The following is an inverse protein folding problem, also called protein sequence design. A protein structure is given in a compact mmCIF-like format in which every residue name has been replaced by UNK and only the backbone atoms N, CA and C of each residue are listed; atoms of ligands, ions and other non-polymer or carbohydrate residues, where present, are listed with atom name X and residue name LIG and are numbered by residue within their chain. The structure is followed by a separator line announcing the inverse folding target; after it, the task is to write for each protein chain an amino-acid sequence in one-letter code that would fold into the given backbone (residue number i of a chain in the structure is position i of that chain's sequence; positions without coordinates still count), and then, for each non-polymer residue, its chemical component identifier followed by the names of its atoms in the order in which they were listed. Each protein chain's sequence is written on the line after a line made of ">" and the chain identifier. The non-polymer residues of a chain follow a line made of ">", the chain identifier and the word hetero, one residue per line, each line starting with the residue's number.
data_IF_742990938483
#
_entry.id   IF_742990938483
#
_cell.length_a   1.000
_cell.length_b   1.000
_cell.length_c   1.000
_cell.angle_alpha   90.00
_cell.angle_beta   90.00
_cell.angle_gamma   90.00
#
_symmetry.space_group_name_H-M   'P 1'
#
loop_
_entity.id
_entity.type
_entity.pdbx_description
1 polymer ?
#
# COMPACT_ATOMS: atom_id res chain seq x y z
N UNK A 1 7.29 -17.68 23.64
CA UNK A 1 6.71 -16.62 22.99
C UNK A 1 5.58 -17.38 21.62
N UNK A 2 4.92 -17.25 21.33
CA UNK A 2 3.32 -17.91 20.66
C UNK A 2 4.54 -17.38 19.18
N UNK A 3 4.81 -18.80 18.56
CA UNK A 3 5.04 -18.34 16.96
C UNK A 3 3.84 -17.93 16.39
N UNK A 4 2.93 -16.86 16.56
CA UNK A 4 1.62 -16.29 15.64
C UNK A 4 2.57 -15.18 14.87
N UNK A 5 2.28 -15.77 13.67
CA UNK A 5 2.91 -14.73 12.80
C UNK A 5 2.48 -13.13 12.34
N UNK A 6 3.12 -12.01 11.90
CA UNK A 6 2.61 -10.64 12.79
C UNK A 6 1.88 -9.99 11.70
N UNK A 7 1.68 -10.95 10.66
CA UNK A 7 0.52 -10.11 9.58
C UNK A 7 -0.36 -11.03 9.12
N UNK A 8 -1.58 -11.01 9.48
CA UNK A 8 -3.31 -11.36 9.00
C UNK A 8 -3.09 -11.17 7.84
N UNK A 9 -3.44 -12.45 7.20
CA UNK A 9 -4.04 -12.46 5.70
C UNK A 9 -5.51 -12.56 5.89
N UNK A 10 -6.53 -12.04 4.47
CA UNK A 10 -8.04 -12.27 5.03
C UNK A 10 -8.43 -11.92 3.37
N UNK A 11 -9.46 -12.21 3.75
CA UNK A 11 -10.72 -11.74 2.35
C UNK A 11 -11.50 -10.67 3.30
N UNK A 12 -11.74 -10.02 2.67
CA UNK A 12 -13.07 -8.67 2.89
C UNK A 12 -14.16 -8.43 2.47
N UNK A 13 -15.85 -8.99 2.11
CA UNK A 13 -15.88 -8.35 1.27
C UNK A 13 -16.32 -7.19 1.18
N UNK A 14 -16.42 -6.27 2.10
CA UNK A 14 -16.33 -4.42 1.65
C UNK A 14 -15.36 -4.36 0.76
N UNK A 15 -14.37 -4.90 0.77
CA UNK A 15 -13.07 -4.71 -0.45
C UNK A 15 -13.92 -5.26 -1.43
N UNK A 16 -14.01 -6.09 -1.91
CA UNK A 16 -14.70 -7.15 -2.64
C UNK A 16 -15.70 -6.21 -3.67
N UNK A 17 -16.69 -5.27 -2.48
CA UNK A 17 -17.76 -4.46 -3.31
C UNK A 17 -17.19 -3.45 -3.87
N UNK A 18 -16.34 -2.51 -3.28
CA UNK A 18 -15.56 -1.31 -3.70
C UNK A 18 -14.71 -1.58 -5.08
N UNK A 19 -14.08 -2.81 -5.16
CA UNK A 19 -13.45 -3.36 -6.13
C UNK A 19 -14.43 -3.39 -7.33
N UNK A 20 -15.81 -3.82 -6.97
CA UNK A 20 -16.58 -4.52 -8.00
C UNK A 20 -17.10 -2.66 -8.78
N UNK A 21 -17.72 -2.18 -7.65
CA UNK A 21 -18.08 -0.28 -7.95
C UNK A 21 -16.85 0.12 -8.82
N UNK A 22 -15.69 0.30 -8.76
CA UNK A 22 -14.66 0.71 -9.02
C UNK A 22 -14.55 0.06 -10.83
N UNK A 23 -14.73 -1.48 -11.15
CA UNK A 23 -14.62 -1.84 -12.10
C UNK A 23 -15.82 -1.56 -13.26
N UNK A 24 -16.88 -0.88 -12.32
CA UNK A 24 -17.70 -0.35 -13.58
C UNK A 24 -17.92 1.18 -13.40
N UNK A 25 -16.76 1.58 -13.17
CA UNK A 25 -16.34 2.96 -13.28
C UNK A 25 -15.31 3.19 -14.52
N UNK A 26 -14.95 4.05 -14.95
CA UNK A 26 -14.14 4.91 -16.00
C UNK A 26 -12.70 4.20 -15.85
N UNK A 27 -12.16 4.22 -13.95
CA UNK A 27 -11.50 4.15 -13.66
C UNK A 27 -10.32 2.75 -14.47
N UNK A 28 -11.00 1.47 -14.82
CA UNK A 28 -10.29 0.54 -15.52
C UNK A 28 -9.40 0.90 -16.60
N UNK A 29 -10.46 2.15 -17.40
CA UNK A 29 -9.60 2.30 -19.02
C UNK A 29 -8.98 3.25 -18.63
N UNK A 30 -8.88 4.27 -17.82
CA UNK A 30 -7.71 5.46 -17.45
C UNK A 30 -6.83 4.65 -16.46
N UNK A 31 -6.63 3.41 -15.66
CA UNK A 31 -5.49 2.74 -15.39
C UNK A 31 -4.83 2.18 -16.38
N UNK A 32 -5.84 1.54 -17.23
CA UNK A 32 -4.42 0.75 -18.57
C UNK A 32 -4.09 1.97 -19.43
N UNK A 33 -4.41 3.32 -19.73
CA UNK A 33 -4.17 4.19 -20.88
C UNK A 33 -2.74 4.82 -20.05
N UNK A 34 -3.05 4.76 -18.36
CA UNK A 34 -2.22 5.49 -18.09
C UNK A 34 -0.54 3.98 -17.94
N UNK A 35 -1.01 2.77 -17.56
CA UNK A 35 0.13 1.84 -17.63
C UNK A 35 -0.84 0.86 -17.92
N UNK A 36 -0.37 0.86 -19.45
CA UNK A 36 -0.60 -0.51 -19.98
C UNK A 36 0.14 -2.14 -19.37
N UNK A 37 -1.15 -3.04 -19.17
CA UNK A 37 -0.57 -4.22 -18.36
C UNK A 37 -1.71 -5.39 -18.39
N UNK A 38 -1.45 -6.30 -18.67
CA UNK A 38 -2.23 -7.71 -18.18
C UNK A 38 -3.02 -7.53 -16.73
N UNK A 39 -4.64 -7.62 -17.34
CA UNK A 39 -5.47 -7.62 -16.09
C UNK A 39 -5.90 -9.15 -15.41
N UNK A 40 -5.53 -9.52 -14.18
CA UNK A 40 -6.11 -10.49 -13.74
C UNK A 40 -7.86 -11.08 -14.32
N UNK A 41 -7.71 -12.15 -14.70
CA UNK A 41 -9.15 -12.74 -15.46
C UNK A 41 -10.42 -12.19 -14.79
N UNK A 42 -10.49 -12.90 -13.36
CA UNK A 42 -11.80 -12.13 -12.36
C UNK A 42 -12.26 -10.47 -12.76
N UNK A 43 -10.59 -10.10 -13.24
CA UNK A 43 -11.06 -8.44 -12.75
C UNK A 43 -11.68 -8.29 -14.16
N UNK A 44 -11.11 -9.17 -15.20
CA UNK A 44 -11.96 -8.52 -16.94
C UNK A 44 -13.46 -8.94 -16.55
N UNK A 45 -13.94 -10.56 -16.25
CA UNK A 45 -14.96 -11.00 -16.10
C UNK A 45 -16.42 -10.20 -14.86
N UNK A 46 -15.41 -9.81 -14.24
CA UNK A 46 -16.41 -8.77 -12.92
C UNK A 46 -16.74 -7.35 -14.13
N UNK A 47 -16.11 -6.92 -14.89
CA UNK A 47 -16.19 -5.45 -15.82
C UNK A 47 -17.34 -5.56 -16.71
N UNK A 48 -16.98 -7.09 -17.39
CA UNK A 48 -18.25 -7.58 -18.08
C UNK A 48 -19.30 -8.11 -17.40
N UNK A 49 -19.30 -8.41 -16.29
CA UNK A 49 -20.47 -8.67 -15.72
C UNK A 49 -21.30 -7.74 -15.22
N UNK A 50 -21.03 -6.71 -14.88
CA UNK A 50 -21.11 -5.12 -14.43
C UNK A 50 -21.45 -4.41 -15.62
N UNK A 51 -21.54 -4.94 -16.64
CA UNK A 51 -22.28 -3.63 -17.80
C UNK A 51 -23.61 -3.33 -17.87
N UNK A 52 -24.51 -4.17 -17.50
CA UNK A 52 -25.58 -4.23 -16.96
C UNK A 52 -26.07 -3.22 -16.21
N UNK A 53 -25.39 -3.02 -14.96
CA UNK A 53 -25.69 -1.80 -13.78
C UNK A 53 -24.36 -1.09 -13.56
N UNK A 54 -23.70 -0.51 -15.14
CA UNK A 54 -23.05 0.80 -15.24
C UNK A 54 -23.47 1.92 -14.94
N UNK A 55 -24.89 2.09 -14.73
CA UNK A 55 -25.66 3.11 -14.64
C UNK A 55 -26.12 3.38 -13.53
N UNK A 56 -25.95 2.46 -12.26
CA UNK A 56 -26.52 2.64 -11.19
C UNK A 56 -25.76 3.97 -10.22
N UNK A 57 -26.60 4.37 -9.43
CA UNK A 57 -26.69 5.37 -8.49
C UNK A 57 -25.27 5.13 -7.83
N UNK A 58 -24.82 3.80 -7.68
CA UNK A 58 -23.25 3.97 -6.58
C UNK A 58 -22.21 3.72 -7.67
N UNK A 59 -21.82 3.48 -8.93
CA UNK A 59 -21.33 3.78 -9.67
C UNK A 59 -21.05 5.44 -10.20
N UNK A 60 -22.28 5.84 -10.29
CA UNK A 60 -22.18 7.43 -10.67
C UNK A 60 -21.88 8.11 -10.26
N UNK A 61 -22.22 8.24 -8.23
CA UNK A 61 -21.33 8.66 -7.47
C UNK A 61 -19.74 8.21 -7.12
N UNK A 62 -19.49 6.98 -7.75
CA UNK A 62 -18.01 6.74 -7.56
C UNK A 62 -17.17 7.80 -8.71
N UNK A 63 -17.67 7.96 -9.86
CA UNK A 63 -17.33 8.87 -10.56
C UNK A 63 -17.36 9.46 -10.58
N UNK A 64 -18.22 10.09 -10.07
CA UNK A 64 -18.17 11.93 -9.71
C UNK A 64 -17.07 12.01 -9.08
N UNK A 65 -16.79 10.80 -7.84
CA UNK A 65 -16.16 11.53 -6.69
C UNK A 65 -14.48 11.13 -7.34
N UNK A 66 -14.20 10.03 -8.37
CA UNK A 66 -13.00 9.78 -9.19
C UNK A 66 -12.74 11.23 -9.76
N UNK A 67 -13.58 11.91 -10.41
CA UNK A 67 -13.63 13.03 -11.67
C UNK A 67 -13.24 14.14 -10.67
N UNK A 68 -13.82 14.31 -9.42
CA UNK A 68 -12.61 15.30 -8.38
C UNK A 68 -11.72 15.29 -7.87
N UNK A 69 -11.21 13.90 -8.41
CA UNK A 69 -9.72 13.41 -8.06
C UNK A 69 -9.57 12.82 -6.42
N UNK A 70 -11.26 12.12 -5.91
CA UNK A 70 -10.83 11.86 -4.77
C UNK A 70 -10.20 10.20 -4.61
N UNK A 71 -9.02 10.24 -3.64
CA UNK A 71 -8.21 9.13 -3.56
C UNK A 71 -9.24 7.95 -3.32
N UNK A 72 -8.05 6.58 -3.51
CA UNK A 72 -8.65 5.72 -3.64
C UNK A 72 -9.02 5.07 -2.40
N UNK A 73 -7.59 5.12 -1.91
CA UNK A 73 -7.87 5.02 -0.46
C UNK A 73 -8.70 5.68 0.83
N UNK A 74 -9.50 6.94 0.37
CA UNK A 74 -10.33 7.17 0.72
C UNK A 74 -11.81 6.36 0.99
N UNK A 75 -12.20 5.63 -0.41
CA UNK A 75 -13.54 4.73 -0.59
C UNK A 75 -13.52 3.61 -0.29
N UNK A 76 -11.91 2.81 -0.12
CA UNK A 76 -11.11 1.70 0.57
C UNK A 76 -11.55 1.41 2.20
N UNK A 77 -11.09 3.20 2.64
CA UNK A 77 -11.43 3.14 4.29
C UNK A 77 -12.58 3.49 5.03
N UNK A 78 -13.70 4.23 3.74
CA UNK A 78 -15.10 4.26 3.81
C UNK A 78 -15.75 2.55 4.20
N UNK A 79 -15.49 2.20 3.38
CA UNK A 79 -15.74 0.54 3.14
C UNK A 79 -15.47 0.25 4.07
N UNK A 80 -14.05 -0.40 4.59
CA UNK A 80 -13.66 -1.15 5.74
C UNK A 80 -14.27 -0.40 7.00
N UNK A 81 -15.09 0.67 7.50
CA UNK A 81 -15.33 1.40 8.39
C UNK A 81 -17.36 0.79 8.23
N UNK A 82 -17.77 0.36 7.18
CA UNK A 82 -19.27 -0.14 7.31
C UNK A 82 -19.33 -1.47 7.56
N UNK A 83 -20.55 -1.74 8.31
CA UNK A 83 -21.05 -2.94 9.25
C UNK A 83 -21.03 -3.51 7.30
N UNK A 84 -20.58 -5.10 7.58
CA UNK A 84 -21.56 -6.24 6.52
C UNK A 84 -22.70 -7.21 7.34
N UNK A 85 -24.05 -7.15 6.63
CA UNK A 85 -23.88 -6.87 5.22
C UNK A 85 -24.73 -5.52 5.05
N UNK A 86 -25.11 -5.12 5.92
CA UNK A 86 -25.58 -4.38 6.05
C UNK A 86 -25.30 -2.82 5.39
N UNK A 87 -24.34 -2.61 5.63
CA UNK A 87 -23.63 -1.45 5.36
C UNK A 87 -23.51 -0.33 5.69
N UNK A 88 -24.07 -0.56 6.96
CA UNK A 88 -24.41 1.05 7.95
C UNK A 88 -23.52 1.66 8.37
N UNK A 89 -23.23 2.95 9.24
CA UNK A 89 -22.25 3.40 9.89
C UNK A 89 -23.18 4.50 10.66
N UNK A 90 -22.87 4.81 11.95
CA UNK A 90 -23.23 5.14 13.27
C UNK A 90 -23.66 6.96 12.72
N UNK A 91 -22.39 7.58 11.79
CA UNK A 91 -21.80 8.76 11.46
C UNK A 91 -21.40 9.02 9.53
N UNK A 92 -21.73 9.60 8.96
CA UNK A 92 -20.99 8.85 8.05
C UNK A 92 -20.06 9.98 7.69
N UNK A 93 -18.67 10.12 7.05
CA UNK A 93 -17.81 11.33 7.09
C UNK A 93 -18.51 12.75 6.22
N UNK A 94 -17.70 13.65 6.40
CA UNK A 94 -18.33 14.99 6.15
C UNK A 94 -18.30 14.45 4.21
N UNK A 95 -16.93 13.94 3.55
CA UNK A 95 -16.92 13.97 2.61
C UNK A 95 -17.57 13.13 1.55
N UNK A 96 -18.11 12.09 2.07
CA UNK A 96 -19.34 11.16 1.44
C UNK A 96 -20.55 11.35 1.17
N UNK A 97 -20.76 11.34 -0.31
CA UNK A 97 -22.11 11.74 -0.71
C UNK A 97 -23.47 11.31 0.04
N UNK A 98 -24.60 11.91 0.64
CA UNK A 98 -25.71 11.44 0.91
C UNK A 98 -26.27 10.01 0.71
N UNK A 99 -26.30 8.90 1.93
CA UNK A 99 -26.94 7.63 1.31
C UNK A 99 -25.73 7.03 0.37
N UNK A 100 -24.75 7.34 -0.07
CA UNK A 100 -23.99 6.19 -1.15
C UNK A 100 -23.84 5.07 0.09
N UNK A 101 -23.74 5.16 0.95
CA UNK A 101 -23.69 3.54 1.36
C UNK A 101 -24.97 2.69 1.18
N UNK A 102 -26.42 3.57 1.68
CA UNK A 102 -27.94 2.75 0.78
C UNK A 102 -27.61 2.08 -0.53
N UNK A 103 -27.28 3.06 -1.18
CA UNK A 103 -26.43 2.83 -2.89
C UNK A 103 -25.84 1.87 -3.50
N UNK A 104 -24.93 1.66 -2.15
CA UNK A 104 -23.46 0.48 -2.37
C UNK A 104 -24.41 -0.70 -1.89
N UNK A 105 -25.23 -0.94 -0.79
CA UNK A 105 -26.27 -2.02 -0.72
C UNK A 105 -27.01 -2.16 -1.83
N UNK A 106 -27.89 -1.45 -2.33
CA UNK A 106 -28.59 -1.75 -3.23
C UNK A 106 -28.01 -2.20 -4.57
N UNK A 107 -26.84 -2.00 -4.83
CA UNK A 107 -25.59 -1.74 -5.82
C UNK A 107 -25.38 -3.64 -5.46
N UNK A 108 -25.43 -3.84 -4.75
CA UNK A 108 -24.68 -5.60 -3.97
C UNK A 108 -26.16 -6.64 -4.72
N UNK A 109 -27.21 -6.11 -4.44
CA UNK A 109 -28.36 -6.73 -4.58
C UNK A 109 -28.73 -6.56 -6.15
N UNK A 110 -28.15 -5.40 -6.61
CA UNK A 110 -29.06 -5.74 -8.05
C UNK A 110 -27.75 -6.09 -9.03
N UNK A 111 -26.81 -6.29 -8.87
CA UNK A 111 -25.86 -6.59 -9.54
C UNK A 111 -25.86 -7.99 -9.12
N UNK A 112 -26.73 -8.43 -7.91
CA UNK A 112 -26.54 -9.56 -7.99
C UNK A 112 -25.13 -10.48 -7.22
N UNK A 113 -24.35 -9.73 -6.45
CA UNK A 113 -22.59 -10.00 -6.88
C UNK A 113 -22.28 -11.35 -5.45
N UNK A 114 -22.93 -11.68 -4.21
CA UNK A 114 -23.43 -12.63 -4.02
C UNK A 114 -23.10 -13.94 -4.40
N UNK A 115 -23.77 -14.00 -5.95
CA UNK A 115 -23.78 -15.62 -6.56
C UNK A 115 -22.75 -15.14 -7.53
N UNK A 116 -22.33 -13.63 -7.87
CA UNK A 116 -21.28 -13.40 -8.67
C UNK A 116 -20.03 -13.89 -8.15
N UNK A 117 -19.71 -13.30 -7.02
CA UNK A 117 -18.45 -14.01 -5.65
C UNK A 117 -18.65 -15.39 -5.36
N UNK A 118 -19.74 -16.56 -5.28
CA UNK A 118 -19.77 -17.84 -5.11
C UNK A 118 -19.25 -18.41 -6.34
N UNK A 119 -19.81 -17.96 -7.87
CA UNK A 119 -18.75 -18.37 -8.80
C UNK A 119 -17.69 -18.38 -8.98
N UNK A 120 -16.98 -17.52 -8.74
CA UNK A 120 -15.73 -16.97 -8.80
C UNK A 120 -14.81 -16.95 -7.88
N UNK A 121 -15.25 -17.78 -6.80
CA UNK A 121 -14.48 -18.09 -5.50
C UNK A 121 -13.40 -18.42 -5.81
N UNK A 122 -12.88 -19.46 -6.45
CA UNK A 122 -11.61 -20.34 -6.67
C UNK A 122 -10.49 -19.06 -7.04
N UNK A 123 -10.61 -17.86 -7.11
CA UNK A 123 -9.65 -17.07 -7.63
C UNK A 123 -9.54 -16.10 -6.68
N UNK A 124 -10.72 -15.85 -5.74
CA UNK A 124 -10.46 -15.54 -3.96
C UNK A 124 -9.41 -16.37 -3.26
N UNK A 125 -9.96 -17.43 -3.32
CA UNK A 125 -9.22 -18.31 -2.54
C UNK A 125 -7.88 -18.66 -2.66
N UNK A 126 -7.61 -19.09 -4.12
CA UNK A 126 -6.68 -19.27 -4.35
C UNK A 126 -5.45 -18.08 -3.46
N UNK A 127 -5.95 -16.87 -4.29
CA UNK A 127 -5.24 -15.59 -4.02
C UNK A 127 -4.91 -15.37 -2.33
N UNK A 128 -6.43 -15.67 -1.96
CA UNK A 128 -5.80 -16.24 0.38
C UNK A 128 -5.11 -17.24 0.29
N UNK A 129 -4.79 -18.44 -0.24
CA UNK A 129 -4.05 -19.54 0.01
C UNK A 129 -2.39 -19.59 0.01
N UNK A 130 -2.27 -18.36 -1.07
CA UNK A 130 -0.96 -18.13 -1.79
C UNK A 130 -0.58 -16.82 -1.14
N UNK A 131 -1.32 -16.12 -0.20
CA UNK A 131 -0.98 -14.77 0.22
C UNK A 131 -0.47 -15.19 1.68
N UNK A 132 -1.37 -15.99 2.20
CA UNK A 132 -1.30 -17.06 3.64
C UNK A 132 0.11 -17.63 3.74
N UNK A 133 0.24 -18.58 2.53
CA UNK A 133 1.85 -19.20 2.19
C UNK A 133 3.07 -18.22 2.36
N UNK A 134 2.92 -16.81 1.88
CA UNK A 134 3.95 -16.15 1.69
C UNK A 134 3.88 -15.50 3.28
N UNK A 135 3.09 -14.99 3.84
CA UNK A 135 3.25 -14.38 4.92
C UNK A 135 3.59 -15.48 6.50
N UNK A 136 3.47 -16.95 5.92
CA UNK A 136 3.84 -17.31 7.20
C UNK A 136 5.23 -17.71 7.22
N UNK A 137 5.41 -17.25 8.96
CA UNK A 137 6.93 -17.32 9.57
C UNK A 137 7.33 -15.66 8.87
N UNK A 138 6.74 -15.07 8.63
CA UNK A 138 6.99 -13.66 8.52
C UNK A 138 6.61 -12.66 9.71
N UNK A 139 7.96 -11.85 9.83
CA UNK A 139 7.83 -10.89 11.54
C UNK A 139 7.70 -9.62 10.83
N UNK A 140 7.14 -8.72 10.72
CA UNK A 140 7.54 -7.16 10.26
C UNK A 140 7.86 -6.38 11.86
N UNK A 141 6.69 -6.93 13.01
CA UNK A 141 6.63 -5.77 14.03
C UNK A 141 8.09 -5.44 14.56
N UNK A 142 9.39 -6.76 14.87
CA UNK A 142 10.72 -6.09 15.49
C UNK A 142 10.89 -5.11 14.73
N UNK A 143 11.20 -5.12 13.25
CA UNK A 143 11.64 -4.05 12.60
C UNK A 143 10.86 -3.25 12.47
N UNK A 144 10.37 -2.47 12.67
CA UNK A 144 9.30 -1.36 12.26
C UNK A 144 9.14 -0.67 13.74
N UNK A 145 9.17 -1.56 15.01
CA UNK A 145 9.69 -1.06 16.37
C UNK A 145 10.83 -0.46 16.44
N UNK A 146 11.95 -0.56 15.84
CA UNK A 146 13.19 0.23 15.72
C UNK A 146 12.83 1.90 15.32
N UNK A 147 12.37 2.01 14.48
CA UNK A 147 11.64 3.16 13.57
C UNK A 147 10.55 3.79 15.07
N UNK A 148 9.67 3.13 15.37
CA UNK A 148 7.97 3.92 15.74
C UNK A 148 7.74 3.67 16.74
N UNK A 149 8.43 2.73 17.82
CA UNK A 149 8.42 2.29 19.10
C UNK A 149 7.45 1.08 19.01
N UNK A 150 6.60 0.87 19.59
CA UNK A 150 5.38 -0.27 19.75
C UNK A 150 4.22 0.05 18.79
N UNK A 151 4.26 -0.98 17.84
CA UNK A 151 3.29 -1.08 16.90
C UNK A 151 2.46 -1.78 17.48
N UNK A 152 0.61 -0.76 17.87
CA UNK A 152 0.03 -1.45 18.79
C UNK A 152 -0.76 -2.42 17.64
N UNK A 153 -1.01 -1.49 16.18
CA UNK A 153 -2.06 -2.03 15.35
C UNK A 153 -2.35 -3.26 14.62
N UNK A 154 -3.17 -4.06 14.48
CA UNK A 154 -2.70 -5.57 13.45
C UNK A 154 -2.53 -5.37 12.32
N UNK A 155 -1.63 -5.72 11.53
CA UNK A 155 -0.69 -6.06 10.21
C UNK A 155 -2.03 -6.64 9.44
N UNK A 156 -2.81 -6.00 8.20
CA UNK A 156 -3.54 -7.24 7.49
C UNK A 156 -3.47 -6.57 6.16
N UNK A 157 -3.46 -8.06 4.93
CA UNK A 157 -3.20 -7.88 4.25
C UNK A 157 -3.93 -8.43 3.52
N UNK A 158 -4.81 -8.22 2.63
CA UNK A 158 -5.87 -8.48 1.29
C UNK A 158 -5.43 -8.68 0.15
N UNK A 159 -5.61 -9.55 -0.16
CA UNK A 159 -5.16 -10.06 -1.41
C UNK A 159 -6.45 -9.28 -2.57
N UNK A 160 -6.47 -8.67 -3.84
CA UNK A 160 -7.18 -8.51 -4.63
C UNK A 160 -7.36 -8.70 -5.53
N UNK A 161 -7.65 -9.75 -6.23
CA UNK A 161 -7.69 -10.20 -7.55
C UNK A 161 -8.41 -9.39 -8.44
N UNK A 162 -9.00 -8.19 -8.35
CA UNK A 162 -9.72 -7.21 -9.26
C UNK A 162 -9.58 -5.78 -8.88
N UNK A 163 -9.97 -4.51 -9.22
CA UNK A 163 -9.72 -3.13 -9.06
C UNK A 163 -9.25 -2.69 -7.81
N UNK A 164 -8.30 -1.98 -7.60
CA UNK A 164 -7.54 -1.47 -8.52
C UNK A 164 -6.76 -2.51 -9.26
N UNK A 165 -5.98 -2.64 -10.23
CA UNK A 165 -4.90 -3.79 -10.75
C UNK A 165 -3.83 -3.35 -11.12
N UNK A 166 -3.27 -2.02 -10.49
CA UNK A 166 -1.87 -1.70 -10.58
C UNK A 166 -1.30 -0.89 -9.19
N UNK A 167 -2.37 -0.84 -8.49
CA UNK A 167 -1.83 0.37 -7.08
C UNK A 167 -2.15 -0.35 -5.97
N UNK A 168 -1.58 -0.77 -4.92
CA UNK A 168 -1.67 -1.07 -3.69
C UNK A 168 -2.24 0.18 -3.13
N UNK A 169 -2.90 -0.42 -2.02
CA UNK A 169 -3.94 1.07 -1.27
C UNK A 169 -3.41 0.36 0.27
N UNK A 170 -2.81 1.84 1.01
CA UNK A 170 -2.43 1.67 2.68
C UNK A 170 -4.09 2.57 2.98
N UNK A 171 -4.20 1.59 3.63
CA UNK A 171 -5.63 2.02 4.80
C UNK A 171 -5.38 1.53 6.42
N UNK A 172 -5.88 2.57 6.92
CA UNK A 172 -6.00 2.28 8.69
C UNK A 172 -7.32 2.33 8.86
N UNK A 173 -7.91 1.47 9.56
CA UNK A 173 -9.19 0.88 10.02
C UNK A 173 -8.97 0.61 11.41
N UNK A 174 -10.04 0.91 12.09
CA UNK A 174 -9.83 0.56 13.27
C UNK A 174 -8.56 0.34 13.98
N UNK A 175 -8.36 -0.48 14.60
CA UNK A 175 -7.00 -1.04 15.01
C UNK A 175 -6.03 -2.04 13.87
N UNK A 176 -6.25 -1.67 12.84
CA UNK A 176 -5.48 -2.50 11.37
C UNK A 176 -5.34 -1.78 11.02
N UNK A 177 -3.58 -1.24 10.28
CA UNK A 177 -2.89 -1.60 9.35
C UNK A 177 -3.11 -2.43 7.93
N UNK A 178 -3.95 -1.93 7.13
CA UNK A 178 -4.79 -2.92 6.14
C UNK A 178 -3.36 -2.24 4.69
N UNK A 179 -2.96 -3.32 3.94
CA UNK A 179 -2.54 -3.28 2.96
C UNK A 179 -3.50 -4.03 1.59
N UNK A 180 -3.72 -3.46 0.78
CA UNK A 180 -5.00 -4.06 0.07
C UNK A 180 -4.39 -3.99 -1.59
N UNK A 181 -3.62 -5.20 -1.70
CA UNK A 181 -2.95 -5.13 -3.15
C UNK A 181 -3.32 -6.23 -4.20
N UNK A 182 -2.93 -5.95 -5.24
CA UNK A 182 -3.10 -7.12 -6.75
C UNK A 182 -1.90 -7.04 -6.72
N UNK A 183 -2.03 -8.63 -7.10
CA UNK A 183 -1.03 -9.56 -7.94
C UNK A 183 0.16 -8.90 -8.47
N UNK A 184 1.62 -9.51 -8.56
CA UNK A 184 2.36 -9.07 -9.15
C UNK A 184 1.79 -8.60 -10.67
N UNK A 185 2.05 -7.49 -11.47
CA UNK A 185 1.93 -7.64 -13.09
C UNK A 185 2.96 -8.36 -13.02
N UNK A 186 2.63 -8.98 -14.44
CA UNK A 186 3.73 -9.49 -15.38
C UNK A 186 4.06 -8.95 -16.44
N UNK A 187 5.33 -9.19 -16.84
CA UNK A 187 6.17 -8.61 -18.33
C UNK A 187 4.72 -8.19 -19.48
N UNK A 188 4.46 -7.47 -20.09
CA UNK A 188 3.71 -7.45 -21.44
C UNK A 188 2.24 -7.73 -20.85
N UNK A 189 1.10 -8.64 -22.20
CA UNK A 189 -0.14 -8.47 -21.80
C UNK A 189 -0.17 -10.36 -21.03
N UNK A 190 0.66 -10.54 -20.15
CA UNK A 190 1.04 -11.98 -19.47
C UNK A 190 -0.04 -11.61 -18.61
N UNK A 191 -1.39 -12.73 -17.83
CA UNK A 191 -1.76 -12.20 -16.61
C UNK A 191 -0.72 -12.10 -15.61
N UNK A 192 -1.40 -11.93 -14.69
CA UNK A 192 -0.45 -11.35 -13.32
C UNK A 192 0.23 -12.61 -12.77
N UNK A 193 1.58 -12.46 -11.67
CA UNK A 193 1.85 -13.39 -11.53
C UNK A 193 0.72 -14.24 -10.07
N UNK A 194 0.89 -15.14 -9.65
CA UNK A 194 0.50 -15.71 -8.57
C UNK A 194 1.25 -14.81 -7.17
N UNK A 195 0.33 -14.85 -6.11
CA UNK A 195 0.78 -14.17 -5.00
C UNK A 195 1.99 -15.21 -4.50
N UNK A 196 2.17 -16.35 -4.58
CA UNK A 196 3.38 -17.07 -3.70
C UNK A 196 4.40 -17.28 -4.73
N UNK A 197 4.39 -16.69 -6.04
CA UNK A 197 6.18 -16.87 -7.02
C UNK A 197 6.96 -16.28 -6.79
N UNK A 198 6.99 -14.89 -6.03
CA UNK A 198 7.58 -13.49 -5.65
C UNK A 198 7.95 -13.33 -3.98
N UNK A 199 7.98 -13.71 -3.34
CA UNK A 199 8.43 -13.26 -1.54
C UNK A 199 8.76 -11.99 -1.44
N UNK A 200 9.96 -11.40 -2.29
CA UNK A 200 10.35 -10.01 -2.53
C UNK A 200 9.04 -9.05 -2.79
N UNK A 201 8.76 -9.16 -3.68
CA UNK A 201 7.41 -8.24 -4.16
C UNK A 201 6.54 -8.28 -3.25
N UNK A 202 6.00 -9.58 -2.15
CA UNK A 202 4.60 -9.80 -1.18
C UNK A 202 5.34 -8.83 -0.24
N UNK A 203 6.56 -8.94 0.19
CA UNK A 203 6.89 -8.44 1.34
C UNK A 203 7.54 -7.23 1.63
N UNK A 204 8.03 -6.24 0.19
CA UNK A 204 7.95 -4.82 -0.04
C UNK A 204 6.97 -4.46 -0.10
N UNK A 205 5.89 -5.19 -0.71
CA UNK A 205 4.60 -4.54 -0.98
C UNK A 205 3.85 -4.01 0.33
N UNK A 206 3.98 -5.45 1.09
CA UNK A 206 2.69 -5.07 2.61
C UNK A 206 4.12 -4.50 3.50
N UNK A 207 4.88 -4.34 3.81
CA UNK A 207 5.58 -3.59 4.52
C UNK A 207 6.20 -1.93 4.27
N UNK A 208 5.96 -1.33 2.76
CA UNK A 208 6.03 -0.29 1.98
C UNK A 208 4.34 0.15 2.57
N UNK A 209 3.43 -0.54 2.49
CA UNK A 209 2.03 0.20 3.33
C UNK A 209 1.90 0.50 4.12
N UNK A 210 2.25 -0.64 4.63
CA UNK A 210 2.35 -0.80 6.37
C UNK A 210 3.06 0.85 7.19
N UNK A 211 4.14 0.48 6.43
CA UNK A 211 5.26 1.82 6.83
C UNK A 211 4.65 3.65 6.59
N UNK A 212 4.17 3.15 5.16
CA UNK A 212 3.91 4.56 5.03
C UNK A 212 2.68 5.31 5.79
N UNK A 213 1.20 4.50 6.21
CA UNK A 213 0.73 4.75 7.63
C UNK A 213 1.79 4.95 9.02
N UNK A 214 2.61 4.55 9.38
CA UNK A 214 3.54 4.37 10.29
C UNK A 214 3.99 5.64 10.51
N UNK A 215 4.86 6.14 9.10
CA UNK A 215 5.94 7.23 9.24
C UNK A 215 4.84 8.52 9.03
N UNK A 216 3.72 8.40 8.13
CA UNK A 216 2.59 9.61 8.31
C UNK A 216 2.11 9.91 9.75
N UNK A 217 1.89 8.97 10.61
CA UNK A 217 1.48 9.20 11.95
C UNK A 217 2.39 9.82 12.79
N UNK A 218 3.61 9.18 12.29
CA UNK A 218 4.88 9.55 13.35
C UNK A 218 5.56 10.83 12.73
N UNK A 219 5.35 11.20 11.76
CA UNK A 219 5.85 12.47 11.89
C UNK A 219 4.84 13.58 12.07
N UNK A 220 3.46 13.57 11.83
CA UNK A 220 2.35 14.07 12.53
C UNK A 220 2.60 14.69 14.17
N UNK A 221 2.78 13.53 14.79
CA UNK A 221 2.92 13.41 16.18
C UNK A 221 3.55 14.43 16.52
N UNK A 222 4.66 14.19 15.66
CA UNK A 222 6.64 15.13 15.68
C UNK A 222 6.62 15.94 15.08
N UNK A 223 5.62 16.77 15.03
CA UNK A 223 5.69 18.08 13.36
C UNK A 223 6.76 19.27 14.21
N UNK A 224 6.54 19.32 15.48
CA UNK A 224 7.32 20.38 16.04
C UNK A 224 8.78 20.02 16.03
N UNK A 225 9.08 18.90 16.45
CA UNK A 225 10.42 18.77 16.17
C UNK A 225 10.72 18.68 14.90
N UNK A 226 10.03 18.60 14.06
CA UNK A 226 10.73 17.82 12.25
C UNK A 226 10.63 19.93 11.55
N UNK A 227 9.97 20.60 12.25
CA UNK A 227 10.15 22.15 11.79
C UNK A 227 11.76 22.47 11.16
N UNK A 228 12.57 22.36 12.18
CA UNK A 228 13.91 22.65 11.35
C UNK A 228 14.50 21.92 10.73
N UNK A 229 14.24 20.93 10.81
CA UNK A 229 14.37 19.45 9.75
C UNK A 229 14.22 19.94 8.10
N UNK A 230 13.00 19.60 8.18
CA UNK A 230 12.59 20.03 6.76
C UNK A 230 12.82 21.07 6.23
N UNK A 231 13.65 22.15 6.75
CA UNK A 231 14.07 23.02 6.19
C UNK A 231 15.66 23.08 5.38
N UNK A 232 15.77 22.00 5.62
CA UNK A 232 16.79 21.58 4.85
C UNK A 232 16.59 20.00 3.72
N UNK A 233 16.51 20.75 2.44
CA UNK A 233 16.14 19.66 1.10
C UNK A 233 17.32 18.44 1.09
N UNK A 234 16.02 17.23 0.95
CA UNK A 234 16.80 16.01 0.68
C UNK A 234 17.95 16.11 -0.75
N UNK A 235 18.89 15.59 -0.33
CA UNK A 235 19.46 15.12 -2.21
C UNK A 235 19.19 14.40 -2.70
N UNK A 236 17.88 14.37 -3.55
CA UNK A 236 17.10 13.82 -4.62
C UNK A 236 17.15 14.87 -5.83
N UNK A 237 16.73 13.74 -7.34
CA UNK A 237 16.38 14.57 -8.32
C UNK A 237 15.44 15.21 -8.17
N UNK A 238 15.91 16.46 -9.21
CA UNK A 238 14.38 16.99 -9.39
C UNK A 238 13.47 16.43 -10.51
N UNK A 239 13.43 15.84 -11.00
CA UNK A 239 12.48 14.13 -11.70
C UNK A 239 11.71 13.78 -9.77
N UNK A 240 12.51 13.87 -9.14
CA UNK A 240 11.59 12.59 -7.70
C UNK A 240 11.07 14.03 -7.12
N UNK A 241 11.33 15.27 -7.04
CA UNK A 241 11.04 16.04 -6.19
C UNK A 241 9.54 17.13 -6.74
N UNK A 242 9.69 16.76 -8.56
CA UNK A 242 8.18 16.80 -9.16
C UNK A 242 7.32 16.00 -9.07
N UNK A 243 7.95 14.78 -8.66
CA UNK A 243 6.94 13.69 -8.22
C UNK A 243 6.25 13.81 -6.60
N UNK A 244 6.99 14.11 -6.02
CA UNK A 244 6.99 13.83 -4.69
C UNK A 244 7.13 15.55 -3.88
N UNK A 245 6.21 16.52 -4.26
CA UNK A 245 6.34 18.02 -4.11
C UNK A 245 6.89 18.08 -2.57
N UNK A 246 6.40 17.67 -0.93
CA UNK A 246 6.39 17.82 -0.19
C UNK A 246 7.79 17.03 0.81
N UNK A 247 8.50 17.59 1.50
CA UNK A 247 9.60 17.18 2.21
C UNK A 247 9.45 15.73 2.36
N UNK A 248 7.73 15.86 3.04
CA UNK A 248 7.18 14.62 3.85
C UNK A 248 7.03 13.69 2.65
N UNK A 249 6.16 13.87 1.96
CA UNK A 249 6.49 12.72 0.78
C UNK A 249 7.76 12.22 0.15
N UNK A 250 8.35 13.06 0.39
CA UNK A 250 9.88 12.38 -0.56
C UNK A 250 10.25 11.26 0.78
N UNK A 251 10.46 11.97 1.89
CA UNK A 251 10.95 11.05 3.02
C UNK A 251 10.49 9.86 2.94
N UNK A 252 8.76 10.07 3.08
CA UNK A 252 8.18 8.58 3.38
C UNK A 252 8.12 8.21 2.34
N UNK A 253 8.16 7.79 0.87
CA UNK A 253 8.42 7.45 -0.09
C UNK A 253 10.10 6.53 0.10
N UNK A 254 10.91 7.37 -0.23
CA UNK A 254 12.28 6.98 0.56
C UNK A 254 12.31 5.84 1.24
N UNK A 255 11.84 6.46 3.15
CA UNK A 255 12.26 5.58 4.23
C UNK A 255 11.44 4.43 4.16
N UNK A 256 10.33 4.08 3.20
CA UNK A 256 9.79 2.78 3.42
C UNK A 256 10.04 2.01 2.30
N UNK A 257 10.21 2.77 1.21
CA UNK A 257 11.73 1.92 0.31
C UNK A 257 12.94 1.20 0.78
N UNK A 258 12.81 2.27 1.51
CA UNK A 258 14.42 1.66 2.04
C UNK A 258 14.57 0.72 3.40
N UNK A 259 13.52 0.93 4.19
CA UNK A 259 12.99 -0.33 5.17
C UNK A 259 12.87 -1.95 4.68
N UNK A 260 12.16 -1.50 3.47
CA UNK A 260 11.85 -2.50 2.65
C UNK A 260 13.34 -3.58 2.60
N UNK A 261 13.94 -2.71 1.44
CA UNK A 261 15.21 -3.57 1.18
C UNK A 261 16.07 -3.84 2.79
N UNK A 262 15.88 -3.23 3.68
CA UNK A 262 16.54 -3.97 4.56
C UNK A 262 16.13 -5.11 5.51
N UNK A 263 14.52 -5.18 5.20
CA UNK A 263 13.82 -6.39 5.61
C UNK A 263 14.65 -7.57 4.83
N UNK A 264 14.05 -7.58 3.67
CA UNK A 264 14.63 -8.09 2.08
C UNK A 264 15.96 -8.60 2.47
N UNK A 265 16.81 -7.89 2.47
CA UNK A 265 18.37 -7.92 3.04
C UNK A 265 18.40 -9.39 3.98
N UNK A 266 17.61 -9.36 5.27
CA UNK A 266 18.14 -10.28 6.52
C UNK A 266 17.21 -11.20 6.18
N UNK A 267 16.15 -11.43 5.14
CA UNK A 267 15.10 -12.30 5.23
C UNK A 267 14.90 -13.14 3.78
N UNK A 268 15.65 -12.77 2.64
CA UNK A 268 15.60 -13.00 1.46
C UNK A 268 17.29 -13.29 1.26
N UNK A 269 17.99 -12.59 0.19
CA UNK A 269 19.15 -12.56 -0.18
C UNK A 269 19.81 -11.62 -0.74
N UNK A 270 20.82 -10.97 -0.84
CA UNK A 270 21.94 -9.58 -1.24
C UNK A 270 21.33 -9.70 -2.77
N UNK A 271 20.78 -10.95 -3.52
CA UNK A 271 21.06 -10.78 -4.66
C UNK A 271 19.27 -10.08 -5.43
N UNK A 272 18.17 -10.56 -4.56
CA UNK A 272 17.07 -9.77 -4.03
C UNK A 272 16.96 -8.09 -4.20
N UNK A 273 17.71 -7.70 -3.15
CA UNK A 273 18.01 -6.19 -2.69
C UNK A 273 18.24 -5.64 -3.98
N UNK A 274 19.58 -6.09 -4.83
CA UNK A 274 20.61 -5.64 -5.22
C UNK A 274 19.21 -5.25 -6.68
N UNK A 275 18.46 -6.37 -7.16
CA UNK A 275 17.46 -6.22 -8.27
C UNK A 275 16.08 -5.41 -7.52
N UNK A 276 15.90 -5.46 -6.16
CA UNK A 276 14.99 -4.35 -6.61
C UNK A 276 15.53 -3.01 -5.71
N UNK A 277 16.42 -2.80 -5.25
CA UNK A 277 17.53 -1.34 -5.58
C UNK A 277 17.41 -1.13 -7.69
N UNK A 278 17.70 -1.78 -7.81
CA UNK A 278 17.97 -1.16 -9.43
C UNK A 278 16.98 -1.61 -10.09
N UNK A 279 15.17 -1.75 -9.52
CA UNK A 279 14.01 -1.34 -9.74
C UNK A 279 13.45 -0.40 -9.59
N UNK A 280 14.26 0.08 -8.28
CA UNK A 280 13.30 0.80 -7.85
C UNK A 280 14.05 2.51 -8.46
N UNK A 281 15.52 2.12 -8.82
CA UNK A 281 16.29 3.16 -9.52
C UNK A 281 15.59 3.58 -11.12
N UNK A 282 15.40 2.63 -11.75
CA UNK A 282 15.02 2.63 -12.71
C UNK A 282 14.06 2.81 -13.23
N UNK A 283 12.92 2.59 -12.56
CA UNK A 283 11.15 2.73 -12.76
C UNK A 283 10.81 3.16 -11.97
N UNK A 284 11.10 4.09 -10.82
CA UNK A 284 10.50 5.29 -9.92
C UNK A 284 11.76 6.06 -9.51
N UNK A 285 12.72 6.55 -10.51
CA UNK A 285 13.58 7.32 -10.25
C UNK A 285 14.42 7.27 -8.96
N UNK A 286 14.88 6.37 -7.79
CA UNK A 286 15.19 6.49 -6.61
C UNK A 286 16.48 6.65 -6.76
N UNK A 287 17.04 7.14 -7.19
CA UNK A 287 18.55 6.80 -7.50
C UNK A 287 19.52 7.41 -6.09
N UNK A 288 18.64 7.82 -4.85
CA UNK A 288 19.03 8.16 -3.85
C UNK A 288 18.83 6.95 -2.84
N UNK A 289 18.28 6.07 -3.58
CA UNK A 289 18.02 4.91 -2.12
C UNK A 289 19.09 4.33 -1.46
N UNK A 290 20.08 3.75 -2.21
CA UNK A 290 21.07 2.93 -1.79
C UNK A 290 22.04 3.91 -0.75
N UNK A 291 21.90 5.12 -0.95
CA UNK A 291 22.33 6.28 0.42
C UNK A 291 21.02 5.95 1.54
N UNK A 292 20.10 6.33 1.32
CA UNK A 292 18.95 6.04 2.96
C UNK A 292 19.09 5.24 3.22
N UNK A 293 19.37 3.62 2.53
CA UNK A 293 19.93 2.33 2.82
C UNK A 293 20.51 2.51 3.71
N UNK A 294 21.83 2.79 3.64
CA UNK A 294 23.08 3.34 4.17
C UNK A 294 22.86 4.12 5.13
N UNK A 295 22.23 5.34 5.11
CA UNK A 295 22.08 6.19 6.35
C UNK A 295 20.91 5.21 7.57
N UNK A 296 19.65 4.73 7.07
CA UNK A 296 19.44 3.82 8.31
C UNK A 296 19.63 2.50 8.84
N UNK A 297 20.43 2.00 7.88
CA UNK A 297 21.64 1.14 8.31
C UNK A 297 22.44 1.39 10.22
N UNK A 298 22.86 2.65 9.59
CA UNK A 298 23.98 3.59 10.19
C UNK A 298 22.52 3.96 11.74
N UNK A 299 21.66 4.00 11.66
CA UNK A 299 20.92 4.56 12.94
C UNK A 299 20.62 3.40 13.26
N UNK A 300 20.47 2.25 12.99
CA UNK A 300 19.99 1.11 13.12
C UNK A 300 21.35 0.85 14.19
N UNK A 301 22.64 0.64 13.81
CA UNK A 301 23.32 0.34 14.82
C UNK A 301 23.92 0.94 15.62
N UNK A 302 23.28 2.65 15.66
CA UNK A 302 23.61 3.84 17.03
C UNK A 302 22.54 3.42 17.75
N UNK A 303 21.57 2.91 17.09
CA UNK A 303 20.05 2.75 17.99
C UNK A 303 19.98 1.74 19.34
N UNK A 304 20.73 0.67 18.45
CA UNK A 304 21.03 -0.44 19.21
C UNK A 304 22.27 -0.47 20.19
N UNK A 305 22.89 0.67 20.35
CA UNK A 305 24.06 0.98 20.69
C UNK A 305 23.56 2.14 22.47
N UNK A 306 22.82 2.47 22.23
CA UNK A 306 21.68 3.46 22.93
C UNK A 306 22.14 4.60 23.06
N UNK A 307 22.65 5.28 21.39
CA UNK A 307 22.81 6.84 21.10
C UNK A 307 21.51 7.72 20.86
N UNK A 308 20.67 6.57 20.19
CA UNK A 308 19.21 7.36 19.91
C UNK A 308 18.29 6.71 20.83
N UNK A 309 17.56 7.44 21.21
CA UNK A 309 16.00 6.35 21.71
C UNK A 309 15.28 6.55 21.05
N UNK A 310 14.55 7.38 20.13
CA UNK A 310 14.02 7.61 19.38
C UNK A 310 14.63 7.94 17.99
N UNK A 311 13.48 7.59 16.84
CA UNK A 311 14.14 7.74 15.48
C UNK A 311 13.82 9.53 15.33
N UNK A 312 13.30 10.18 16.02
CA UNK A 312 13.34 11.60 15.91
C UNK A 312 14.58 12.20 16.56
N UNK A 313 15.61 11.51 17.87
CA UNK A 313 16.54 11.93 17.99
C UNK A 313 17.50 12.17 17.00
N UNK A 314 16.99 11.29 15.85
CA UNK A 314 18.19 10.98 14.67
C UNK A 314 17.67 12.44 13.65
N UNK A 315 16.93 12.31 13.41
CA UNK A 315 16.31 13.31 12.23
C UNK A 315 16.57 14.77 12.12
N UNK A 316 17.31 15.69 13.04
CA UNK A 316 18.24 16.45 13.43
C UNK A 316 19.09 16.38 12.06
N UNK A 317 19.95 14.96 12.09
CA UNK A 317 21.48 14.70 11.84
C UNK A 317 20.75 14.14 10.43
N UNK A 318 20.19 13.61 10.03
CA UNK A 318 19.76 13.04 8.96
C UNK A 318 19.70 14.08 7.23
N UNK A 319 19.44 14.82 7.41
CA UNK A 319 19.62 15.49 5.60
C UNK A 319 21.17 16.12 5.85
N UNK A 320 21.68 15.80 6.52
CA UNK A 320 23.61 16.00 6.18
C UNK A 320 24.21 14.76 6.00
N UNK A 321 23.65 13.49 6.54
CA UNK A 321 24.24 12.11 6.72
C UNK A 321 23.97 11.37 5.21
N UNK A 322 22.52 11.90 4.88
CA UNK A 322 21.70 11.43 4.03
C UNK A 322 22.85 12.06 2.40
N UNK A 323 23.08 13.79 2.49
CA UNK A 323 23.84 13.75 1.83
C UNK A 323 25.16 13.66 1.43
N UNK A 324 25.83 13.05 2.33
CA UNK A 324 26.87 12.31 2.38
C UNK A 324 27.27 11.36 1.58
N UNK A 325 25.84 9.95 2.40
CA UNK A 325 25.52 8.90 1.80
C UNK A 325 25.41 8.99 -0.05
N UNK A 326 24.34 9.63 -0.26
CA UNK A 326 24.12 9.95 -1.44
C UNK A 326 25.42 10.23 -2.50
N UNK A 327 25.58 10.77 -1.92
CA UNK A 327 27.63 11.60 -2.93
C UNK A 327 28.40 9.47 -3.16
N UNK A 328 28.58 8.98 -1.76
CA UNK A 328 29.32 8.38 -2.14
C UNK A 328 29.03 7.13 -2.78
N UNK A 329 27.37 6.70 -2.78
CA UNK A 329 27.42 5.88 -4.01
C UNK A 329 26.66 6.38 -5.38
N UNK A 330 26.87 7.94 -5.57
CA UNK A 330 26.67 8.11 -6.99
C UNK A 330 28.39 7.86 -7.76
N UNK A 331 29.73 7.61 -6.78
CA UNK A 331 30.77 7.54 -7.36
C UNK A 331 31.30 6.32 -7.83
#
# INVERSE_FOLDING_TARGET
>A
MTNQQDVSVRLDDRVRLMSAVLAATDWPLKSQNKKPHGTHLHARSTRKFLEVVKNHPAVQTMQGLLDQNAPLEAFFTFALQLSWPDLKMSELPSWVPPKWNEQLADFYVQARLAIWWKNEDSAWQSALHESEKMFKDVFFRPMLQNFFGPVAEKLVFIPNVSYPTDIDLAVRANEELVCIAPPRLAWGDSPPWPYDEDPGYIYRTALQQYGKLLVHNYLRTHADALTTVVQTALPISDQFKGRYPTWQEQFTVLFVAAISALYMEKHLSKAEINAYVLMERKMHGMTSLPGMISVLRRYLAAYEEGKYKELIDFLPSFPKQFKIAARIVSL
#
